data_IF_148558435032
#
_entry.id   IF_148558435032
#
_cell.length_a   1.000
_cell.length_b   1.000
_cell.length_c   1.000
_cell.angle_alpha   90.00
_cell.angle_beta   90.00
_cell.angle_gamma   90.00
#
_symmetry.space_group_name_H-M   'P 1'
#
loop_
_entity.id
_entity.type
_entity.pdbx_description
1 polymer ?
#
# COMPACT_ATOMS: atom_id res chain seq x y z
N UNK A 1 23.90 -29.73 6.74
CA UNK A 1 24.96 -30.85 6.88
C UNK A 1 25.71 -30.44 5.75
N UNK A 2 27.47 -30.02 5.81
CA UNK A 2 28.05 -29.84 4.94
C UNK A 2 28.22 -31.12 3.92
N UNK A 3 28.22 -30.43 2.18
CA UNK A 3 28.67 -31.20 1.03
C UNK A 3 29.13 -32.43 1.39
N UNK A 4 30.20 -32.49 2.22
CA UNK A 4 31.47 -34.05 2.67
C UNK A 4 30.69 -35.01 3.28
N UNK A 5 30.03 -34.56 3.87
CA UNK A 5 28.69 -35.65 4.61
C UNK A 5 27.90 -36.50 3.66
N UNK A 6 27.62 -35.85 2.90
CA UNK A 6 26.17 -36.63 2.05
C UNK A 6 26.51 -38.31 1.55
N UNK A 7 27.33 -38.93 1.18
CA UNK A 7 28.13 -40.20 0.86
C UNK A 7 27.59 -41.41 2.50
N UNK A 8 27.56 -40.47 3.48
CA UNK A 8 27.21 -41.22 4.89
C UNK A 8 25.72 -41.32 5.40
N UNK A 9 24.86 -40.74 4.57
CA UNK A 9 23.37 -40.58 4.73
C UNK A 9 23.06 -41.72 4.61
N UNK A 10 22.01 -42.65 5.51
CA UNK A 10 21.84 -44.08 4.91
C UNK A 10 20.80 -44.17 4.11
N UNK A 11 20.04 -42.93 3.94
CA UNK A 11 19.22 -42.91 2.67
C UNK A 11 19.82 -43.04 1.05
N UNK A 12 20.88 -42.29 1.35
CA UNK A 12 22.08 -42.26 -0.19
C UNK A 12 22.67 -43.40 0.05
N UNK A 13 23.24 -44.66 1.21
CA UNK A 13 23.40 -45.69 0.13
C UNK A 13 22.27 -46.12 0.12
N UNK A 14 21.25 -46.59 0.81
CA UNK A 14 19.49 -47.41 -0.15
C UNK A 14 19.09 -47.06 -1.35
N UNK A 15 19.92 -45.86 -1.49
CA UNK A 15 19.53 -45.14 -3.19
C UNK A 15 20.52 -45.75 -4.14
N UNK A 16 22.04 -45.66 -3.79
CA UNK A 16 23.43 -46.61 -4.18
C UNK A 16 22.78 -47.69 -4.37
N UNK A 17 22.97 -48.42 -3.63
CA UNK A 17 22.31 -49.90 -3.45
C UNK A 17 21.41 -50.44 -4.46
N UNK A 18 20.07 -49.36 -4.47
CA UNK A 18 19.11 -49.92 -5.72
C UNK A 18 19.29 -49.71 -7.19
N UNK A 19 20.09 -48.65 -6.89
CA UNK A 19 20.80 -48.23 -8.86
C UNK A 19 22.11 -48.58 -9.08
N UNK A 20 22.46 -49.87 -9.09
CA UNK A 20 23.76 -50.32 -9.55
C UNK A 20 24.77 -50.10 -10.76
N UNK A 21 23.82 -49.38 -11.89
CA UNK A 21 24.26 -49.28 -13.11
C UNK A 21 24.39 -47.51 -13.57
N UNK A 22 23.90 -46.62 -12.16
CA UNK A 22 24.60 -45.18 -12.51
C UNK A 22 25.03 -45.05 -12.04
N UNK A 23 26.07 -44.22 -12.70
CA UNK A 23 27.24 -43.49 -11.70
C UNK A 23 27.47 -42.57 -10.32
N UNK A 24 28.33 -43.49 -9.79
CA UNK A 24 28.44 -42.71 -8.43
C UNK A 24 28.18 -40.78 -8.39
N UNK A 25 28.88 -40.43 -9.35
CA UNK A 25 28.63 -38.98 -9.63
C UNK A 25 27.33 -38.04 -10.39
N UNK A 26 26.53 -39.18 -11.30
CA UNK A 26 25.29 -38.80 -11.28
C UNK A 26 24.16 -38.98 -10.10
N UNK A 27 24.50 -40.33 -9.39
CA UNK A 27 23.74 -40.29 -8.33
C UNK A 27 23.49 -39.54 -7.04
N UNK A 28 25.08 -39.16 -7.41
CA UNK A 28 25.52 -37.97 -6.38
C UNK A 28 24.49 -36.80 -6.21
N UNK A 29 24.32 -36.21 -7.88
CA UNK A 29 24.11 -34.61 -8.20
C UNK A 29 22.61 -34.83 -8.06
N UNK A 30 22.06 -36.23 -8.67
CA UNK A 30 20.77 -36.29 -8.45
C UNK A 30 19.83 -36.32 -6.75
N UNK A 31 20.59 -36.99 -5.97
CA UNK A 31 20.60 -36.73 -4.30
C UNK A 31 20.93 -35.44 -3.85
N UNK A 32 21.82 -34.44 -4.35
CA UNK A 32 21.62 -33.11 -4.41
C UNK A 32 20.64 -32.69 -4.69
N UNK A 33 20.17 -32.88 -5.52
CA UNK A 33 18.59 -32.05 -6.45
C UNK A 33 17.74 -32.56 -5.39
N UNK A 34 17.25 -33.86 -5.12
CA UNK A 34 16.51 -34.22 -4.09
C UNK A 34 16.58 -33.94 -2.43
N UNK A 35 17.53 -33.67 -2.31
CA UNK A 35 17.84 -33.28 -1.13
C UNK A 35 17.54 -31.65 -0.79
N UNK A 36 18.11 -30.79 -1.97
CA UNK A 36 17.19 -29.84 -2.01
C UNK A 36 16.24 -29.24 -2.09
N UNK A 37 15.29 -29.87 -3.06
CA UNK A 37 13.97 -30.36 -2.97
C UNK A 37 13.28 -30.40 -1.84
N UNK A 38 13.52 -31.27 -0.68
CA UNK A 38 13.16 -31.65 0.52
C UNK A 38 13.22 -30.85 1.62
N UNK A 39 14.35 -30.13 1.03
CA UNK A 39 14.99 -29.09 2.29
C UNK A 39 14.01 -27.88 1.84
N UNK A 40 13.47 -27.31 0.56
CA UNK A 40 12.64 -26.48 0.53
C UNK A 40 11.41 -26.41 0.52
N UNK A 41 10.74 -28.03 0.44
CA UNK A 41 9.84 -28.40 0.83
C UNK A 41 9.39 -28.49 2.82
N UNK A 42 10.50 -28.68 3.58
CA UNK A 42 10.32 -28.25 4.71
C UNK A 42 10.21 -27.01 5.37
N UNK A 43 10.99 -25.76 4.42
CA UNK A 43 10.83 -24.29 4.38
C UNK A 43 9.65 -24.03 4.27
N UNK A 44 8.73 -24.69 3.44
CA UNK A 44 7.65 -23.99 2.32
C UNK A 44 6.35 -24.53 3.31
N UNK A 45 6.53 -25.00 4.50
CA UNK A 45 5.67 -26.02 5.88
C UNK A 45 4.98 -24.59 6.17
N UNK A 46 5.53 -23.81 6.61
CA UNK A 46 5.16 -22.45 7.37
C UNK A 46 4.61 -21.42 6.43
N UNK A 47 4.54 -21.17 5.48
CA UNK A 47 3.99 -20.76 4.46
C UNK A 47 2.50 -20.10 4.03
N UNK A 48 2.27 -20.89 4.44
CA UNK A 48 0.35 -20.88 4.35
C UNK A 48 0.07 -20.46 5.17
N UNK A 49 0.10 -20.47 6.95
CA UNK A 49 0.28 -19.92 7.92
C UNK A 49 0.68 -18.35 8.07
N UNK A 50 1.76 -18.31 7.15
CA UNK A 50 2.58 -16.65 7.11
C UNK A 50 1.26 -16.01 6.05
N UNK A 51 1.46 -16.66 4.90
CA UNK A 51 0.09 -16.57 4.31
C UNK A 51 -1.60 -16.03 4.71
N UNK A 52 -1.94 -16.74 5.90
CA UNK A 52 -3.15 -16.24 6.87
C UNK A 52 -3.23 -14.67 7.53
N UNK A 53 -1.63 -14.56 7.94
CA UNK A 53 -1.33 -13.25 8.51
C UNK A 53 -1.41 -12.51 7.84
N UNK A 54 -1.33 -12.53 6.33
CA UNK A 54 -1.16 -11.43 5.24
C UNK A 54 -2.44 -11.18 5.37
N UNK A 55 -3.62 -11.95 4.91
CA UNK A 55 -4.76 -11.84 5.16
C UNK A 55 -5.63 -11.47 6.07
N UNK A 56 -5.03 -11.53 7.19
CA UNK A 56 -6.02 -11.23 7.86
C UNK A 56 -5.40 -9.50 8.76
N UNK A 57 -3.79 -9.22 7.85
CA UNK A 57 -3.64 -7.90 8.46
C UNK A 57 -4.25 -7.18 7.37
N UNK A 58 -4.28 -7.61 6.42
CA UNK A 58 -5.10 -7.04 4.95
C UNK A 58 -6.79 -6.78 5.18
N UNK A 59 -7.26 -7.78 5.72
CA UNK A 59 -8.88 -7.21 6.34
C UNK A 59 -8.92 -6.50 7.26
N UNK A 60 -7.71 -6.29 8.46
CA UNK A 60 -8.00 -4.79 8.97
C UNK A 60 -8.00 -3.96 8.44
N UNK A 61 -7.00 -3.77 7.86
CA UNK A 61 -7.18 -2.60 6.49
C UNK A 61 -8.20 -2.34 5.91
N UNK A 62 -8.77 -2.87 5.60
CA UNK A 62 -10.45 -2.97 4.26
C UNK A 62 -11.18 -2.48 5.49
N UNK A 63 -11.19 -3.36 6.71
CA UNK A 63 -12.40 -2.68 7.64
C UNK A 63 -11.77 -1.49 8.37
N UNK A 64 -11.23 -1.08 8.17
CA UNK A 64 -10.47 0.09 8.66
C UNK A 64 -11.21 1.36 7.31
N UNK A 65 -10.55 1.02 6.28
CA UNK A 65 -11.14 2.04 5.59
C UNK A 65 -12.72 2.20 4.91
N UNK A 66 -12.79 0.91 5.13
CA UNK A 66 -14.64 0.72 4.94
C UNK A 66 -15.47 1.66 6.44
N UNK A 67 -14.90 1.09 7.68
CA UNK A 67 -15.78 2.07 8.55
C UNK A 67 -15.06 3.74 8.38
N UNK A 68 -14.23 4.41 7.55
CA UNK A 68 -13.95 6.15 7.27
C UNK A 68 -15.51 6.03 6.45
N UNK A 69 -15.15 5.16 5.19
CA UNK A 69 -15.96 5.29 4.38
C UNK A 69 -17.34 5.40 4.79
N UNK A 70 -18.21 4.54 5.72
CA UNK A 70 -19.87 4.45 5.83
C UNK A 70 -19.66 5.89 7.08
N UNK A 71 -18.97 6.08 7.85
CA UNK A 71 -18.78 7.30 8.70
C UNK A 71 -18.77 8.63 8.06
N UNK A 72 -18.36 8.64 7.04
CA UNK A 72 -17.97 9.56 5.61
C UNK A 72 -19.20 10.04 5.31
N UNK A 73 -19.91 8.76 4.68
CA UNK A 73 -21.77 8.79 4.19
C UNK A 73 -22.41 9.06 4.83
N UNK A 74 -22.28 8.29 6.38
CA UNK A 74 -23.46 8.98 7.10
C UNK A 74 -23.43 10.36 7.75
N UNK A 75 -22.52 11.17 7.82
CA UNK A 75 -22.04 12.49 8.11
C UNK A 75 -22.39 13.15 6.84
N UNK A 76 -23.01 13.16 5.94
CA UNK A 76 -22.63 13.72 4.21
C UNK A 76 -21.59 14.20 4.22
N UNK A 77 -20.64 13.89 4.84
CA UNK A 77 -19.50 14.59 4.50
C UNK A 77 -18.18 13.86 3.59
N UNK A 78 -18.41 13.18 2.80
CA UNK A 78 -17.75 12.44 1.85
C UNK A 78 -16.17 12.87 1.97
N UNK A 79 -15.95 13.91 2.28
CA UNK A 79 -14.88 15.08 2.08
C UNK A 79 -14.02 14.68 3.51
N UNK A 80 -14.34 14.72 4.66
CA UNK A 80 -13.50 14.55 6.15
C UNK A 80 -13.55 13.33 6.87
N UNK A 81 -12.90 13.22 7.94
CA UNK A 81 -11.71 12.58 8.11
C UNK A 81 -11.44 11.51 8.25
N UNK A 82 -10.28 10.55 7.77
CA UNK A 82 -10.03 9.26 8.25
C UNK A 82 -9.96 9.00 9.39
N UNK A 83 -11.12 8.81 10.18
CA UNK A 83 -10.91 8.59 12.07
C UNK A 83 -10.67 7.25 12.00
N UNK A 84 -10.63 6.38 11.86
CA UNK A 84 -10.40 4.70 11.86
C UNK A 84 -9.03 4.34 11.50
N UNK A 85 -9.04 5.00 10.14
CA UNK A 85 -7.72 4.66 8.97
C UNK A 85 -6.88 5.69 9.00
N UNK A 86 -6.19 5.47 10.44
CA UNK A 86 -4.54 6.85 10.68
C UNK A 86 -3.41 6.45 10.34
N UNK A 87 -2.75 7.08 9.28
CA UNK A 87 -1.46 7.02 9.66
C UNK A 87 -0.47 6.91 10.73
N UNK A 88 -0.53 5.80 11.62
CA UNK A 88 -0.10 5.88 12.81
C UNK A 88 1.08 4.44 12.77
N UNK A 89 1.62 4.56 13.88
CA UNK A 89 3.07 3.53 13.84
C UNK A 89 2.06 2.07 13.71
N UNK A 90 1.07 1.95 14.85
CA UNK A 90 0.07 0.68 14.20
C UNK A 90 -0.26 0.36 13.43
N UNK A 91 -1.00 1.03 12.73
CA UNK A 91 -1.22 0.92 10.74
C UNK A 91 -0.44 0.64 10.07
N UNK A 92 0.81 1.41 10.20
CA UNK A 92 2.40 0.79 9.61
C UNK A 92 2.27 -0.17 10.01
N UNK A 93 2.86 -1.16 11.08
CA UNK A 93 2.91 -2.03 11.06
C UNK A 93 1.70 -2.96 10.18
N UNK A 94 0.99 -2.96 10.69
CA UNK A 94 -0.27 -3.66 9.84
C UNK A 94 0.04 -3.80 8.41
N UNK A 95 -0.06 -2.62 7.43
CA UNK A 95 0.55 -2.85 6.33
C UNK A 95 1.50 -3.27 5.98
N UNK A 96 2.88 -3.17 6.57
CA UNK A 96 3.84 -3.69 6.46
C UNK A 96 3.60 -4.84 6.45
N UNK A 97 2.42 -5.99 7.44
CA UNK A 97 2.12 -7.06 7.19
C UNK A 97 1.64 -7.80 6.00
N UNK A 98 0.74 -7.02 5.86
CA UNK A 98 -0.11 -6.97 4.59
C UNK A 98 0.46 -6.77 3.17
N UNK A 99 2.07 -6.08 3.18
CA UNK A 99 2.55 -5.92 1.66
C UNK A 99 3.49 -6.83 1.94
N UNK A 100 3.57 -7.76 2.98
CA UNK A 100 4.70 -9.11 2.79
C UNK A 100 4.83 -10.22 1.46
N UNK A 101 3.96 -9.98 0.68
CA UNK A 101 3.75 -11.00 -0.05
C UNK A 101 5.10 -10.67 -1.45
N UNK A 102 4.56 -9.45 -1.68
CA UNK A 102 5.43 -9.11 -2.82
C UNK A 102 7.13 -8.77 -2.33
N UNK A 103 6.78 -8.43 -1.19
CA UNK A 103 8.39 -8.22 -0.42
C UNK A 103 9.59 -9.71 -0.07
N UNK A 104 9.17 -10.60 -0.53
CA UNK A 104 9.55 -11.90 -0.35
C UNK A 104 10.06 -12.11 -1.82
N UNK A 105 11.52 -11.88 -1.90
CA UNK A 105 12.60 -12.12 -3.59
C UNK A 105 12.42 -13.62 -3.79
N UNK A 106 12.92 -14.49 -2.71
CA UNK A 106 13.27 -15.91 -2.58
C UNK A 106 12.60 -17.24 -2.75
N UNK A 107 11.42 -16.72 -2.35
CA UNK A 107 10.40 -17.42 -3.10
C UNK A 107 9.89 -17.67 -4.44
N UNK A 108 10.26 -18.63 -4.96
CA UNK A 108 10.28 -19.36 -6.73
C UNK A 108 8.81 -19.27 -6.37
N UNK A 109 8.23 -18.80 -7.00
CA UNK A 109 6.30 -18.42 -7.44
C UNK A 109 5.74 -18.80 -8.64
N UNK A 110 5.77 -20.02 -9.29
CA UNK A 110 5.33 -20.30 -10.30
C UNK A 110 3.91 -20.72 -10.38
N UNK A 111 2.80 -19.49 -10.93
CA UNK A 111 1.42 -19.64 -11.18
C UNK A 111 0.89 -18.38 -11.40
N UNK A 112 -0.19 -18.03 -12.08
CA UNK A 112 -1.06 -16.74 -12.18
C UNK A 112 -1.80 -16.22 -11.44
N UNK A 113 -2.03 -16.98 -10.29
CA UNK A 113 -2.67 -16.76 -8.71
C UNK A 113 -1.91 -16.45 -8.10
N UNK A 114 -0.61 -16.51 -8.05
CA UNK A 114 0.26 -15.74 -7.34
C UNK A 114 1.01 -14.80 -7.43
N UNK A 115 1.06 -14.53 -9.29
CA UNK A 115 1.68 -13.44 -10.31
C UNK A 115 0.13 -12.03 -9.43
N UNK A 116 -1.35 -12.36 -10.04
CA UNK A 116 -1.94 -11.61 -9.58
C UNK A 116 -2.59 -11.05 -7.99
N UNK A 117 -1.93 -11.97 -7.65
CA UNK A 117 -1.57 -11.64 -5.69
C UNK A 117 -1.01 -10.39 -5.65
N UNK A 118 0.26 -10.58 -6.36
CA UNK A 118 1.38 -10.07 -6.14
C UNK A 118 1.24 -8.60 -6.48
N UNK A 119 0.14 -8.26 -7.57
CA UNK A 119 0.32 -7.17 -8.71
C UNK A 119 -1.10 -6.57 -7.60
N UNK A 120 -1.83 -7.61 -6.95
CA UNK A 120 -3.45 -6.92 -6.14
C UNK A 120 -3.13 -6.11 -4.88
N UNK A 121 -1.58 -6.59 -4.47
CA UNK A 121 -0.72 -5.79 -3.20
C UNK A 121 -0.38 -5.00 -3.41
N UNK A 122 0.36 -4.26 -4.61
CA UNK A 122 0.45 -3.26 -5.17
C UNK A 122 -0.49 -2.34 -5.66
N UNK A 123 -1.70 -2.26 -6.12
CA UNK A 123 -2.56 -2.06 -6.35
C UNK A 123 -3.02 -1.83 -4.56
N UNK A 124 -3.22 -2.58 -4.30
CA UNK A 124 -3.66 -2.51 -2.33
C UNK A 124 -3.22 -1.23 -1.30
N UNK A 125 -2.05 -1.44 -1.62
CA UNK A 125 -0.96 -0.61 -1.67
C UNK A 125 -0.99 1.27 -1.57
N UNK A 126 -1.21 1.20 -3.22
CA UNK A 126 -2.13 2.56 -3.77
C UNK A 126 -2.90 2.65 -3.00
N UNK A 127 -4.02 2.05 -2.75
CA UNK A 127 -5.20 2.43 -2.26
C UNK A 127 -5.28 2.70 -0.96
N UNK A 128 -4.62 1.72 0.10
CA UNK A 128 -3.97 2.23 1.23
C UNK A 128 -3.74 3.98 1.06
N UNK A 129 -2.70 3.53 0.38
CA UNK A 129 -1.96 5.08 0.63
C UNK A 129 -2.80 6.66 0.50
N UNK A 130 -3.74 6.38 -0.73
CA UNK A 130 -4.98 7.67 -0.68
C UNK A 130 -5.56 7.46 0.42
N UNK A 131 -6.22 6.59 0.54
CA UNK A 131 -6.95 6.64 1.79
C UNK A 131 -6.48 7.23 3.15
N UNK A 132 -4.92 6.75 3.41
CA UNK A 132 -3.92 7.14 4.47
C UNK A 132 -3.97 9.13 4.14
N UNK A 133 -3.92 9.18 3.59
CA UNK A 133 -3.35 11.26 2.66
C UNK A 133 -3.75 12.01 3.64
N UNK A 134 -5.32 11.93 3.87
CA UNK A 134 -6.02 12.92 4.61
C UNK A 134 -5.92 12.79 6.25
N UNK A 135 -5.61 11.80 6.32
CA UNK A 135 -4.94 11.77 7.96
C UNK A 135 -3.64 12.20 8.25
N UNK A 136 -2.68 12.88 7.55
CA UNK A 136 -1.54 13.57 7.53
C UNK A 136 -1.95 14.77 8.47
N UNK A 137 -3.27 15.39 8.09
CA UNK A 137 -3.25 16.64 8.46
C UNK A 137 -3.88 16.51 10.11
N UNK A 138 -4.33 15.50 10.52
CA UNK A 138 -4.55 15.09 12.22
C UNK A 138 -3.43 14.73 13.45
N UNK A 139 -2.31 14.52 12.20
CA UNK A 139 -0.73 14.13 13.33
C UNK A 139 -0.42 15.45 13.96
N UNK A 140 -0.07 15.31 14.99
CA UNK A 140 1.33 16.55 15.83
C UNK A 140 2.38 16.08 14.55
N UNK A 141 3.51 17.13 14.69
CA UNK A 141 4.80 17.34 13.93
C UNK A 141 5.68 16.17 14.20
N UNK A 142 5.93 15.51 15.17
CA UNK A 142 7.38 15.00 15.46
C UNK A 142 6.61 13.79 14.73
N UNK A 143 4.80 13.01 15.30
CA UNK A 143 4.33 11.76 14.84
C UNK A 143 4.42 11.91 13.43
N UNK A 144 3.87 12.90 12.75
CA UNK A 144 4.07 13.15 11.20
C UNK A 144 4.81 13.41 10.24
N UNK A 145 6.20 13.51 10.89
CA UNK A 145 7.54 13.59 10.05
C UNK A 145 8.23 12.12 10.57
N UNK A 146 7.97 11.40 11.37
CA UNK A 146 8.02 9.39 12.10
C UNK A 146 7.13 8.88 11.19
N UNK A 147 5.98 8.88 11.25
CA UNK A 147 5.55 8.16 10.50
C UNK A 147 5.38 7.94 8.96
N UNK A 148 5.58 9.59 8.10
CA UNK A 148 5.97 9.55 6.43
C UNK A 148 7.36 8.77 6.20
N UNK A 149 8.43 9.31 7.10
CA UNK A 149 9.63 8.65 7.19
C UNK A 149 9.20 6.97 7.02
N UNK A 150 8.86 6.44 8.18
CA UNK A 150 8.69 5.04 7.87
C UNK A 150 7.71 4.68 6.86
N UNK A 151 6.08 5.54 5.95
CA UNK A 151 5.81 4.75 5.35
C UNK A 151 6.32 4.88 3.70
N UNK A 152 7.75 5.70 3.55
CA UNK A 152 8.59 5.98 3.10
C UNK A 152 9.58 4.74 2.58
N UNK A 153 10.45 4.46 3.52
CA UNK A 153 11.35 3.40 4.00
C UNK A 153 10.47 2.03 3.21
N UNK A 154 8.81 1.76 3.59
CA UNK A 154 8.48 0.49 3.21
C UNK A 154 7.58 1.08 2.06
N UNK A 155 7.42 1.90 1.11
CA UNK A 155 7.33 1.64 -0.02
C UNK A 155 8.40 1.81 -0.79
N UNK A 156 9.64 2.17 -0.63
CA UNK A 156 10.87 1.89 -1.36
C UNK A 156 11.17 0.49 -1.23
N UNK A 157 11.10 -0.11 0.11
CA UNK A 157 11.65 -1.50 0.08
C UNK A 157 10.50 -2.30 -0.62
N UNK A 158 9.47 -1.55 -1.14
CA UNK A 158 8.29 -2.55 -1.91
C UNK A 158 8.21 -2.45 -3.75
N UNK A 159 9.00 -1.29 -3.82
CA UNK A 159 9.28 -1.05 -5.05
C UNK A 159 10.32 -1.65 -5.34
N UNK A 160 12.03 -1.57 -4.58
CA UNK A 160 12.98 -2.55 -4.65
C UNK A 160 13.00 -3.91 -4.68
N UNK A 161 12.14 -4.06 -4.06
CA UNK A 161 12.08 -5.96 -3.95
C UNK A 161 11.21 -6.27 -5.37
N UNK A 162 10.27 -5.57 -5.76
CA UNK A 162 9.27 -5.98 -6.90
C UNK A 162 10.10 -5.36 -8.34
N UNK A 163 10.85 -4.50 -8.32
CA UNK A 163 11.80 -4.31 -9.41
C UNK A 163 12.86 -5.44 -9.05
N UNK A 164 13.52 -6.24 -8.48
CA UNK A 164 14.30 -6.89 -8.62
C UNK A 164 13.74 -8.19 -8.88
N UNK A 165 12.46 -8.31 -8.38
CA UNK A 165 12.14 -9.62 -9.17
C UNK A 165 11.41 -9.83 -10.36
N UNK A 166 11.12 -8.41 -11.21
CA UNK A 166 11.21 -8.09 -12.86
C UNK A 166 11.90 -8.03 -13.59
N UNK A 167 13.53 -7.75 -13.08
CA UNK A 167 14.84 -7.55 -13.83
C UNK A 167 15.17 -9.50 -13.51
N UNK A 168 15.08 -9.87 -12.64
CA UNK A 168 15.68 -11.41 -12.60
C UNK A 168 14.79 -12.09 -13.62
N UNK A 169 13.31 -11.56 -13.63
CA UNK A 169 12.46 -12.78 -14.62
C UNK A 169 11.21 -13.82 -13.51
N UNK A 170 11.83 -13.84 -12.58
CA UNK A 170 11.07 -14.86 -11.52
C UNK A 170 9.46 -14.11 -11.22
N UNK A 171 9.11 -13.12 -11.43
CA UNK A 171 7.54 -12.97 -11.13
C UNK A 171 6.85 -13.44 -12.54
N UNK A 172 7.22 -13.79 -13.97
CA UNK A 172 6.52 -14.22 -14.71
C UNK A 172 7.15 -16.19 -14.84
N UNK A 173 8.16 -16.25 -14.37
CA UNK A 173 8.45 -17.78 -14.56
C UNK A 173 6.75 -18.97 -14.05
N UNK A 174 7.22 -19.21 -15.58
CA UNK A 174 6.06 -20.69 -15.42
C UNK A 174 6.97 -21.83 -15.32
N UNK A 175 6.33 -23.18 -14.70
CA UNK A 175 7.17 -24.18 -15.06
C UNK A 175 7.42 -24.56 -16.34
N UNK A 176 5.55 -24.65 -16.99
CA UNK A 176 5.56 -25.03 -18.37
C UNK A 176 6.26 -24.23 -19.81
N UNK A 177 6.75 -23.29 -19.10
CA UNK A 177 7.34 -22.66 -20.80
C UNK A 177 8.95 -23.28 -20.92
N UNK A 178 9.34 -24.20 -19.88
CA UNK A 178 10.05 -25.06 -20.93
C UNK A 178 9.65 -26.12 -21.93
N UNK A 179 8.06 -26.15 -21.97
CA UNK A 179 8.20 -26.63 -23.36
C UNK A 179 7.31 -26.18 -24.56
N UNK A 180 6.98 -24.74 -23.88
CA UNK A 180 6.38 -23.80 -24.67
C UNK A 180 7.21 -21.90 -24.04
N UNK A 181 8.31 -21.53 -24.77
CA UNK A 181 8.74 -20.33 -24.40
C UNK A 181 7.99 -19.48 -24.52
N UNK A 182 7.00 -19.20 -23.83
CA UNK A 182 5.86 -17.81 -23.73
C UNK A 182 7.34 -16.70 -23.08
N UNK A 183 8.16 -16.09 -24.23
CA UNK A 183 8.69 -14.95 -23.98
C UNK A 183 7.88 -14.12 -23.29
N UNK A 184 7.61 -13.85 -22.13
CA UNK A 184 7.20 -12.69 -21.75
C UNK A 184 7.99 -11.77 -22.37
N UNK A 185 6.98 -10.83 -23.37
CA UNK A 185 7.32 -9.86 -23.76
C UNK A 185 8.14 -8.41 -23.01
N UNK A 186 9.19 -8.03 -23.46
CA UNK A 186 9.40 -6.85 -22.73
C UNK A 186 8.58 -5.86 -22.45
N UNK A 187 7.38 -5.82 -22.94
CA UNK A 187 5.99 -5.14 -23.12
C UNK A 187 5.32 -5.58 -21.92
N UNK A 188 5.35 -6.94 -21.52
CA UNK A 188 4.74 -7.11 -20.21
C UNK A 188 5.36 -6.65 -19.18
N UNK A 189 6.99 -6.41 -18.95
CA UNK A 189 7.58 -5.92 -17.69
C UNK A 189 7.60 -4.31 -17.91
N UNK A 190 7.45 -3.75 -19.06
CA UNK A 190 7.44 -2.28 -19.00
C UNK A 190 5.75 -2.21 -18.93
N UNK A 191 4.65 -2.55 -19.18
CA UNK A 191 3.58 -2.68 -18.79
C UNK A 191 3.50 -2.91 -17.31
N UNK A 192 3.97 -4.05 -16.73
CA UNK A 192 3.84 -4.03 -15.16
C UNK A 192 4.15 -3.27 -13.98
N UNK A 193 5.81 -2.64 -14.83
CA UNK A 193 6.17 -1.41 -14.06
C UNK A 193 5.67 0.04 -14.17
N UNK A 194 4.82 0.71 -15.78
CA UNK A 194 3.87 1.61 -15.19
C UNK A 194 2.50 1.73 -14.81
N UNK A 195 2.29 0.40 -14.79
CA UNK A 195 1.01 0.09 -14.27
C UNK A 195 0.58 0.41 -12.63
N UNK A 196 1.90 -0.23 -11.86
CA UNK A 196 2.06 -0.15 -10.44
C UNK A 196 3.12 0.26 -9.99
N UNK A 197 4.07 0.65 -10.40
CA UNK A 197 5.26 0.99 -9.49
C UNK A 197 5.55 3.24 -10.04
N UNK A 198 4.94 3.32 -10.98
CA UNK A 198 4.58 4.39 -11.50
C UNK A 198 4.00 5.37 -10.50
N UNK A 199 2.17 4.44 -10.24
CA UNK A 199 1.30 5.15 -9.25
C UNK A 199 2.03 4.99 -7.76
N UNK A 200 3.09 4.63 -7.76
CA UNK A 200 3.05 4.20 -6.17
C UNK A 200 4.09 5.24 -5.96
N UNK A 201 5.01 5.35 -6.66
CA UNK A 201 6.15 6.33 -6.35
C UNK A 201 5.44 7.89 -6.60
N UNK A 202 4.38 8.33 -7.77
CA UNK A 202 3.82 9.53 -7.55
C UNK A 202 2.99 9.43 -6.48
N UNK A 203 2.25 8.69 -6.05
CA UNK A 203 1.18 8.87 -4.50
C UNK A 203 2.99 9.12 -3.23
N UNK A 204 4.10 8.77 -3.27
CA UNK A 204 5.02 8.83 -2.31
C UNK A 204 5.42 9.91 -2.57
N UNK A 205 5.93 10.73 -3.98
CA UNK A 205 5.88 12.33 -3.72
C UNK A 205 4.78 13.02 -3.54
N UNK A 206 3.77 12.82 -3.84
CA UNK A 206 2.31 13.44 -3.20
C UNK A 206 2.33 13.50 -1.62
N UNK A 207 3.00 12.48 -0.83
CA UNK A 207 2.71 12.43 0.36
C UNK A 207 4.07 13.13 0.99
N UNK A 208 5.46 13.64 0.47
CA UNK A 208 6.10 13.95 1.06
C UNK A 208 5.74 15.78 0.69
N UNK A 209 5.13 15.95 -0.68
CA UNK A 209 4.76 17.14 -0.89
C UNK A 209 3.52 17.70 0.42
N UNK A 210 2.74 16.75 0.81
CA UNK A 210 1.64 17.64 1.27
C UNK A 210 1.83 16.99 3.24
N UNK A 211 2.56 16.46 3.17
CA UNK A 211 3.46 16.24 4.74
C UNK A 211 3.94 17.83 4.78
N UNK A 212 5.09 18.08 4.10
CA UNK A 212 6.02 19.13 3.78
C UNK A 212 4.39 20.59 3.87
N UNK A 213 3.73 20.61 2.98
CA UNK A 213 2.59 21.74 3.08
C UNK A 213 1.72 21.66 4.58
N UNK A 214 1.69 20.46 5.27
CA UNK A 214 1.24 20.59 6.57
C UNK A 214 1.76 21.30 7.23
N UNK A 215 3.09 20.42 7.47
CA UNK A 215 3.83 21.20 8.13
C UNK A 215 4.08 22.85 8.11
N UNK A 216 4.52 23.27 7.25
CA UNK A 216 4.31 24.56 6.94
C UNK A 216 3.03 25.73 7.28
N UNK A 217 2.26 24.99 6.89
CA UNK A 217 0.62 25.81 7.15
C UNK A 217 0.59 25.73 8.51
N UNK A 218 0.66 24.88 9.37
CA UNK A 218 0.66 24.67 10.74
C UNK A 218 1.78 26.10 11.24
N UNK A 219 3.13 25.66 10.79
CA UNK A 219 3.99 26.88 11.14
C UNK A 219 3.25 28.19 11.51
N UNK A 220 2.44 28.39 9.93
CA UNK A 220 1.97 29.79 9.45
C UNK A 220 1.22 30.08 10.25
N UNK A 221 -0.23 29.18 10.43
CA UNK A 221 -1.34 29.40 11.12
C UNK A 221 -0.80 29.79 13.00
N UNK A 222 -0.14 28.79 13.62
CA UNK A 222 0.92 29.16 14.87
C UNK A 222 1.29 30.37 14.87
N UNK A 223 2.04 30.83 14.28
CA UNK A 223 2.51 32.38 14.11
C UNK A 223 1.95 33.35 13.96
N UNK A 224 1.08 33.12 12.87
CA UNK A 224 -0.38 34.55 12.90
C UNK A 224 -1.55 34.52 13.75
N UNK A 225 -1.45 33.61 14.78
CA UNK A 225 -2.40 33.01 15.92
C UNK A 225 -1.73 33.75 16.85
N UNK A 226 0.15 33.41 17.23
CA UNK A 226 0.35 34.28 18.34
C UNK A 226 0.46 35.70 18.07
N UNK A 227 0.96 36.50 16.44
CA UNK A 227 0.73 37.64 16.26
C UNK A 227 -0.56 38.38 16.73
N UNK A 228 -1.64 37.61 16.26
CA UNK A 228 -3.31 37.99 16.72
C UNK A 228 -3.26 38.12 17.65
N UNK A 229 -2.82 37.22 18.72
CA UNK A 229 -2.93 37.13 20.17
C UNK A 229 -2.23 38.22 20.96
N UNK A 230 -1.16 38.25 20.94
CA UNK A 230 -0.18 39.23 21.12
C UNK A 230 -0.77 40.87 20.75
N UNK A 231 -1.10 41.34 19.44
CA UNK A 231 -2.08 42.33 19.03
C UNK A 231 -3.22 42.45 20.29
N UNK A 232 -4.10 41.38 20.43
CA UNK A 232 -5.18 41.65 20.87
C UNK A 232 -4.78 42.11 22.87
N UNK A 233 -3.89 41.09 22.99
CA UNK A 233 -3.20 41.50 24.58
C UNK A 233 -2.89 42.65 24.74
N UNK A 234 -1.99 43.31 24.12
CA UNK A 234 -1.27 45.12 23.61
C UNK A 234 -3.01 45.96 23.63
N UNK A 235 -4.00 45.68 23.06
CA UNK A 235 -4.96 46.71 23.11
C UNK A 235 -6.08 46.77 24.64
N UNK A 236 -5.22 48.89 25.14
CA UNK A 236 -5.33 49.13 26.28
C UNK A 236 -6.88 48.77 26.33
N UNK A 237 -7.78 48.91 25.46
CA UNK A 237 -9.41 48.70 25.51
C UNK A 237 -9.75 47.33 26.36
N UNK A 238 -9.13 45.84 25.71
CA UNK A 238 -9.73 44.75 26.26
C UNK A 238 -8.73 44.74 27.58
N UNK A 239 -7.57 45.22 27.63
CA UNK A 239 -7.13 45.27 29.13
C UNK A 239 -7.94 45.88 29.99
N UNK A 240 -8.17 47.11 29.98
CA UNK A 240 -9.52 48.17 30.71
C UNK A 240 -10.80 47.61 30.91
N UNK A 241 -10.96 46.34 30.14
CA UNK A 241 -12.41 45.85 30.07
C UNK A 241 -13.77 46.19 29.81
N UNK A 242 -12.85 47.60 28.91
CA UNK A 242 -13.95 48.50 27.73
C UNK A 242 -13.97 47.98 26.54
N UNK A 243 -14.37 47.18 26.41
CA UNK A 243 -14.35 46.49 25.00
C UNK A 243 -15.92 46.55 24.48
N UNK A 244 -16.25 47.36 23.53
CA UNK A 244 -17.13 47.53 22.72
C UNK A 244 -17.93 46.19 21.72
N UNK A 245 -19.07 46.23 22.01
CA UNK A 245 -19.85 44.75 21.60
C UNK A 245 -19.36 44.37 20.11
N UNK A 246 -19.16 45.40 19.24
CA UNK A 246 -18.73 45.43 18.21
C UNK A 246 -17.18 44.93 17.78
N UNK A 247 -16.52 45.69 18.62
CA UNK A 247 -15.08 45.13 18.88
C UNK A 247 -15.07 43.58 19.62
N UNK A 248 -15.39 43.62 19.97
CA UNK A 248 -15.70 41.70 20.26
C UNK A 248 -16.10 40.74 19.32
N UNK A 249 -17.65 41.38 18.85
CA UNK A 249 -17.62 40.37 17.64
C UNK A 249 -16.44 40.30 16.11
N UNK A 250 -16.14 40.99 16.01
CA UNK A 250 -15.13 41.77 15.07
C UNK A 250 -13.81 40.03 15.73
N UNK A 251 -13.13 40.51 16.75
CA UNK A 251 -12.20 39.51 17.57
C UNK A 251 -12.85 38.13 17.02
N UNK A 252 -13.60 37.66 17.69
CA UNK A 252 -14.82 36.51 17.83
C UNK A 252 -14.65 36.17 15.99
N UNK A 253 -15.08 36.79 15.67
CA UNK A 253 -15.44 36.78 13.92
C UNK A 253 -14.12 36.08 13.38
N UNK A 254 -13.05 37.10 13.42
CA UNK A 254 -11.85 36.96 13.11
C UNK A 254 -10.85 35.62 13.28
N UNK A 255 -11.04 35.13 14.90
CA UNK A 255 -10.76 33.71 15.64
C UNK A 255 -11.67 33.33 15.08
N UNK A 256 -12.84 33.33 14.43
CA UNK A 256 -13.74 32.09 14.37
C UNK A 256 -13.26 31.74 12.45
N UNK A 257 -12.86 32.48 11.73
CA UNK A 257 -12.78 32.32 10.76
C UNK A 257 -11.04 32.01 10.33
N UNK A 258 -10.31 32.54 11.26
CA UNK A 258 -8.68 31.64 11.37
C UNK A 258 -8.69 30.03 11.76
N UNK A 259 -10.10 30.06 12.92
CA UNK A 259 -10.05 28.63 13.08
C UNK A 259 -10.64 27.22 12.12
N UNK A 260 -11.91 28.17 11.14
CA UNK A 260 -12.64 27.63 10.09
C UNK A 260 -11.37 27.47 8.78
N UNK A 261 -10.85 28.53 8.15
CA UNK A 261 -9.87 28.43 7.29
C UNK A 261 -8.73 28.00 7.54
N UNK A 262 -8.17 27.41 8.56
CA UNK A 262 -6.59 27.26 8.53
C UNK A 262 -6.61 25.87 9.41
N UNK A 263 -8.26 25.20 9.22
CA UNK A 263 -7.58 23.77 10.04
C UNK A 263 -6.74 22.81 8.86
N UNK A 264 -5.68 22.19 9.11
CA UNK A 264 -5.23 21.50 8.06
C UNK A 264 -5.48 20.37 7.49
N UNK A 265 -6.64 19.82 8.06
CA UNK A 265 -7.45 18.78 7.30
C UNK A 265 -8.61 19.22 6.30
N UNK A 266 -8.96 20.78 6.24
CA UNK A 266 -9.83 20.87 5.11
C UNK A 266 -9.13 21.66 4.32
N UNK A 267 -7.63 22.01 3.99
CA UNK A 267 -6.78 22.35 3.80
C UNK A 267 -6.06 21.25 2.59
N UNK A 268 -6.13 20.19 3.55
CA UNK A 268 -5.58 19.08 2.81
C UNK A 268 -6.79 18.11 1.76
N UNK A 269 -7.96 18.33 2.16
CA UNK A 269 -9.17 17.42 1.82
C UNK A 269 -9.40 17.94 -0.08
N UNK A 270 -8.91 19.63 0.22
CA UNK A 270 -9.07 20.61 -0.52
C UNK A 270 -8.13 20.75 -1.50
N UNK A 271 -7.17 20.11 -1.20
CA UNK A 271 -5.77 19.89 -1.82
C UNK A 271 -5.81 19.32 -3.35
N UNK A 272 -5.24 19.98 -4.50
CA UNK A 272 -4.83 19.30 -5.66
C UNK A 272 -4.00 17.34 -5.22
N UNK A 273 -3.38 17.90 -4.53
CA UNK A 273 -2.69 16.39 -3.77
C UNK A 273 -3.37 15.24 -3.76
N UNK A 274 -4.63 15.60 -2.99
CA UNK A 274 -5.38 14.21 -2.50
C UNK A 274 -6.58 14.60 -4.10
N UNK A 275 -6.58 15.13 -4.39
CA UNK A 275 -7.60 14.81 -6.24
C UNK A 275 -6.44 14.19 -6.87
N UNK A 276 -5.23 14.42 -7.04
CA UNK A 276 -4.51 13.55 -7.70
C UNK A 276 -4.11 12.30 -7.19
N UNK A 277 -4.15 11.94 -6.02
CA UNK A 277 -4.42 10.54 -5.51
C UNK A 277 -5.53 10.09 -5.85
N UNK A 278 -6.81 10.54 -5.87
CA UNK A 278 -7.86 9.96 -6.44
C UNK A 278 -8.10 9.53 -7.58
N UNK A 279 -7.21 9.90 -8.25
CA UNK A 279 -7.07 9.96 -9.74
C UNK A 279 -6.05 7.98 -9.72
N UNK A 280 -5.29 8.76 -9.11
CA UNK A 280 -3.71 7.55 -9.50
C UNK A 280 -4.28 6.25 -8.61
N UNK A 281 -5.45 6.72 -7.58
CA UNK A 281 -5.82 5.52 -7.28
C UNK A 281 -6.80 4.69 -8.25
N UNK A 282 -7.65 5.19 -8.57
CA UNK A 282 -8.40 4.84 -10.01
C UNK A 282 -8.07 4.30 -11.24
N UNK A 283 -6.87 4.72 -11.69
CA UNK A 283 -6.23 4.54 -12.43
C UNK A 283 -5.22 2.85 -12.15
N UNK A 284 -4.49 2.99 -10.92
CA UNK A 284 -4.46 1.75 -10.61
C UNK A 284 -5.31 0.62 -10.17
N UNK A 285 -6.66 0.71 -9.89
CA UNK A 285 -7.76 -0.10 -9.89
C UNK A 285 -8.11 -0.68 -11.11
N UNK A 286 -8.33 0.74 -11.71
CA UNK A 286 -9.06 0.20 -13.45
C UNK A 286 -7.81 -0.70 -14.03
N UNK A 287 -6.29 -0.71 -13.89
CA UNK A 287 -5.61 -1.45 -14.29
C UNK A 287 -5.34 -2.55 -13.64
N UNK A 288 -5.94 -2.99 -12.39
CA UNK A 288 -5.77 -4.28 -11.70
C UNK A 288 -6.83 -4.82 -12.16
N UNK A 289 -8.41 -4.45 -12.24
CA UNK A 289 -9.66 -4.89 -12.49
C UNK A 289 -9.36 -5.40 -14.05
N UNK A 290 -8.67 -4.45 -15.01
CA UNK A 290 -8.40 -5.54 -16.30
C UNK A 290 -7.44 -6.53 -16.51
N UNK A 291 -6.55 -6.60 -15.71
CA UNK A 291 -5.39 -7.59 -15.49
C UNK A 291 -6.49 -9.08 -14.94
N UNK A 292 -7.46 -8.81 -13.93
CA UNK A 292 -7.66 -9.71 -13.51
C UNK A 292 -9.12 -10.14 -14.71
N UNK A 293 -9.68 -9.37 -15.31
CA UNK A 293 -11.10 -9.41 -16.23
C UNK A 293 -10.09 -10.29 -17.25
N UNK A 294 -8.97 -9.78 -18.08
CA UNK A 294 -8.53 -10.93 -19.06
C UNK A 294 -7.73 -11.42 -19.13
N UNK A 295 -7.54 -11.96 -17.53
CA UNK A 295 -6.37 -12.88 -17.67
C UNK A 295 -7.58 -14.08 -16.27
N UNK A 296 -8.99 -14.03 -16.38
CA UNK A 296 -10.09 -14.42 -15.54
C UNK A 296 -9.74 -16.09 -15.82
N UNK A 297 -10.01 -16.46 -17.52
CA UNK A 297 -10.39 -17.82 -17.72
C UNK A 297 -8.86 -18.72 -17.41
N UNK A 298 -7.77 -17.96 -16.97
CA UNK A 298 -6.65 -18.82 -17.15
C UNK A 298 -6.43 -18.99 -15.28
N UNK A 299 -6.95 -17.73 -14.62
CA UNK A 299 -6.92 -17.91 -13.23
C UNK A 299 -8.26 -18.84 -12.48
N UNK A 300 -9.52 -19.65 -12.91
CA UNK A 300 -9.87 -20.26 -12.50
C UNK A 300 -9.66 -21.80 -13.17
N UNK A 301 -9.03 -21.84 -14.18
CA UNK A 301 -9.39 -23.22 -15.13
C UNK A 301 -8.13 -23.84 -14.36
N UNK A 302 -6.71 -23.11 -13.62
CA UNK A 302 -5.65 -23.95 -12.92
C UNK A 302 -5.70 -23.89 -11.46
N UNK A 303 -6.19 -25.19 -11.33
CA UNK A 303 -5.55 -25.45 -9.61
C UNK A 303 -3.78 -25.08 -9.37
N UNK A 304 -3.60 -24.00 -9.78
CA UNK A 304 -2.16 -23.68 -9.56
C UNK A 304 -1.74 -22.92 -8.00
N UNK A 305 -2.84 -22.69 -7.52
CA UNK A 305 -2.56 -22.40 -6.21
C UNK A 305 -1.90 -23.30 -5.33
N UNK A 306 -1.76 -24.68 -5.80
CA UNK A 306 -1.15 -25.76 -5.15
C UNK A 306 0.22 -25.83 -5.17
N UNK A 307 1.28 -25.05 -6.34
CA UNK A 307 2.23 -24.89 -6.61
C UNK A 307 2.67 -23.82 -5.98
N UNK A 308 2.04 -23.08 -5.41
CA UNK A 308 2.60 -21.63 -4.86
C UNK A 308 2.97 -22.50 -3.22
N UNK A 309 4.54 -22.30 -2.79
CA UNK A 309 4.38 -22.39 -0.72
C UNK A 309 3.25 -21.87 -0.02
N UNK A 310 2.57 -20.48 -0.70
CA UNK A 310 1.21 -20.19 0.24
C UNK A 310 0.48 -20.68 -0.07
N UNK A 311 -0.09 -21.78 -0.89
CA UNK A 311 -1.08 -22.55 -0.99
C UNK A 311 -2.22 -21.82 -1.15
N UNK A 312 -3.28 -22.40 -0.54
CA UNK A 312 -4.52 -21.78 -0.57
C UNK A 312 -4.42 -20.07 -0.20
N UNK A 313 -3.47 -19.53 0.80
CA UNK A 313 -3.73 -18.53 1.13
C UNK A 313 -3.64 -17.65 0.36
N UNK A 314 -2.43 -17.82 -0.82
CA UNK A 314 -2.81 -16.74 -1.44
C UNK A 314 -3.52 -16.59 -2.07
N UNK A 315 -4.64 -17.05 -2.55
CA UNK A 315 -6.14 -17.24 -3.43
C UNK A 315 -6.71 -16.20 -1.86
N UNK A 316 -7.01 -16.31 -0.58
CA UNK A 316 -7.49 -15.95 0.59
C UNK A 316 -7.27 -14.57 0.36
N UNK A 317 -5.93 -13.91 0.27
CA UNK A 317 -5.21 -12.86 -0.30
C UNK A 317 -5.77 -12.17 -1.32
N UNK A 318 -5.61 -12.38 -2.25
CA UNK A 318 -6.02 -12.25 -3.40
C UNK A 318 -7.34 -11.66 -3.39
N UNK A 319 -8.15 -12.12 -2.60
CA UNK A 319 -9.61 -12.15 -2.72
C UNK A 319 -10.26 -10.87 -1.85
N UNK A 320 -9.54 -10.72 -0.44
CA UNK A 320 -9.38 -9.79 0.55
C UNK A 320 -8.61 -8.68 -0.04
N UNK A 321 -7.70 -8.44 -0.54
CA UNK A 321 -7.03 -7.56 -1.08
C UNK A 321 -7.74 -6.81 -2.35
N UNK A 322 -8.78 -7.86 -3.45
CA UNK A 322 -9.09 -7.26 -4.70
C UNK A 322 -10.58 -6.99 -3.80
N UNK A 323 -11.63 -7.15 -2.86
CA UNK A 323 -12.55 -6.00 -2.60
C UNK A 323 -11.82 -4.99 -1.65
N UNK A 324 -10.61 -5.22 -0.83
CA UNK A 324 -10.02 -3.91 -0.84
C UNK A 324 -9.69 -2.81 -1.35
N UNK A 325 -9.23 -2.66 -2.39
CA UNK A 325 -8.67 -2.11 -3.79
C UNK A 325 -10.67 -1.57 -4.29
N UNK A 326 -11.08 -2.29 -4.47
CA UNK A 326 -12.57 -2.04 -4.74
C UNK A 326 -13.61 -1.29 -3.63
N UNK A 327 -13.65 -1.37 -2.84
CA UNK A 327 -13.86 -0.63 -1.55
C UNK A 327 -13.33 0.54 -1.17
N UNK A 328 -11.77 0.39 -1.14
CA UNK A 328 -11.17 1.44 -0.89
C UNK A 328 -11.21 2.72 -1.44
N UNK A 329 -11.36 2.45 -2.90
CA UNK A 329 -11.56 3.13 -4.32
C UNK A 329 -12.69 4.32 -4.10
N UNK A 330 -13.42 4.16 -3.14
CA UNK A 330 -14.69 5.06 -3.24
C UNK A 330 -14.53 6.42 -2.53
N UNK A 331 -13.29 6.22 -1.50
CA UNK A 331 -13.64 7.52 -1.09
C UNK A 331 -12.52 8.41 -1.52
N UNK A 332 -11.43 7.87 -2.23
CA UNK A 332 -10.41 8.94 -2.99
C UNK A 332 -11.00 9.41 -4.03
N UNK A 333 -11.97 8.72 -4.75
CA UNK A 333 -12.95 9.35 -5.78
C UNK A 333 -13.73 10.47 -5.40
N UNK A 334 -14.44 9.95 -4.71
CA UNK A 334 -15.71 11.05 -3.90
C UNK A 334 -15.17 12.68 -3.36
N UNK A 335 -13.63 12.45 -2.76
CA UNK A 335 -12.72 13.62 -2.28
C UNK A 335 -12.50 14.23 -3.92
N UNK A 336 -11.88 13.44 -4.93
CA UNK A 336 -11.51 13.62 -6.48
C UNK A 336 -12.48 14.78 -6.56
N UNK A 337 -13.39 14.31 -7.14
CA UNK A 337 -15.14 14.62 -7.38
C UNK A 337 -15.31 16.02 -6.76
N UNK A 338 -15.54 16.07 -5.27
CA UNK A 338 -15.78 17.04 -4.70
C UNK A 338 -14.65 18.11 -5.10
N UNK A 339 -13.51 17.62 -4.77
CA UNK A 339 -12.47 19.35 -5.61
C UNK A 339 -13.19 20.06 -6.46
N UNK A 340 -13.40 18.87 -7.84
CA UNK A 340 -14.18 19.46 -9.00
C UNK A 340 -14.54 20.73 -8.72
N UNK A 341 -16.02 19.91 -8.42
CA UNK A 341 -16.81 20.72 -8.23
C UNK A 341 -17.16 21.78 -6.75
N UNK A 342 -16.12 22.26 -6.31
CA UNK A 342 -15.81 23.70 -5.47
C UNK A 342 -15.02 24.12 -5.78
N UNK A 343 -14.34 23.67 -6.73
CA UNK A 343 -13.42 24.62 -7.85
C UNK A 343 -14.26 25.15 -8.71
N UNK A 344 -15.25 24.32 -9.67
CA UNK A 344 -15.94 25.07 -10.47
C UNK A 344 -17.21 26.31 -10.20
N UNK A 345 -17.53 26.20 -9.31
CA UNK A 345 -18.08 27.25 -8.20
C UNK A 345 -17.39 28.43 -8.39
N UNK A 346 -16.08 28.29 -7.90
CA UNK A 346 -15.28 29.40 -7.66
C UNK A 346 -14.67 30.65 -8.73
N UNK A 347 -14.66 29.67 -9.95
CA UNK A 347 -14.67 30.88 -10.98
C UNK A 347 -15.96 31.16 -11.99
N UNK A 348 -17.09 30.40 -11.51
CA UNK A 348 -18.62 30.59 -11.84
C UNK A 348 -18.48 31.57 -11.25
N UNK A 349 -18.13 32.53 -10.01
CA UNK A 349 -19.01 33.19 -9.06
C UNK A 349 -17.30 34.18 -8.84
N UNK A 350 -16.55 34.20 -9.15
CA UNK A 350 -15.42 35.34 -9.06
C UNK A 350 -15.02 36.02 -10.69
#
# INVERSE_FOLDING_TARGET
MDPKNIPYSHEFQVLEASCPNITTEYLRSLWSLVYQSHQQNQYSKPMPWIGMNIALASLLCVLAMVADLLHGLWNRKLWFPCKYFSLNAASLTVIAVAIKLPMDPNNLMPGDVHLAAKLGTMSFMCTIMANLLPSLATKDDKELVSNVIALALLVFSLVFNFCIQITTGILFFTPDAAFYPYKISFLDRVISLGGFVVPILMLLIIYACSSLAILKSKQILESKYQTANQTALKDPELKAGRLTVVKLKQYVSNYWIMAGTGSPQFMTACSITTSASGVICAASTGYFIFLIVFNFQFLLRRKDYNRSDYKYSVLVILMIQSIGVILGTIAPLARCFATFTTRKRLIEYG
#
